data_IF_828200323265
#
_entry.id   IF_828200323265
#
_cell.length_a   1.000
_cell.length_b   1.000
_cell.length_c   1.000
_cell.angle_alpha   90.00
_cell.angle_beta   90.00
_cell.angle_gamma   90.00
#
_symmetry.space_group_name_H-M   'P 1'
#
loop_
_entity.id
_entity.type
_entity.pdbx_description
1 polymer ?
#
# COMPACT_ATOMS: atom_id res chain seq x y z
N UNK A 1 -14.70 35.45 -52.96
CA UNK A 1 -14.32 34.11 -52.29
C UNK A 1 -13.64 34.10 -51.31
N UNK A 2 -14.19 33.97 -50.21
CA UNK A 2 -13.57 33.99 -48.99
C UNK A 2 -13.56 32.57 -48.74
N UNK A 3 -12.25 31.88 -47.95
CA UNK A 3 -11.80 30.73 -47.64
C UNK A 3 -12.33 30.81 -46.36
N UNK A 4 -12.94 29.56 -46.41
CA UNK A 4 -13.39 28.97 -44.91
C UNK A 4 -11.79 28.47 -44.27
N UNK A 5 -11.99 28.79 -43.06
CA UNK A 5 -10.56 28.76 -42.35
C UNK A 5 -11.44 27.42 -41.22
N UNK A 6 -11.42 26.31 -41.56
CA UNK A 6 -11.64 25.12 -40.73
C UNK A 6 -10.63 25.19 -39.61
N UNK A 7 -11.00 25.87 -38.13
CA UNK A 7 -10.47 25.29 -37.15
C UNK A 7 -10.05 24.03 -36.67
N UNK A 8 -8.98 23.64 -36.32
CA UNK A 8 -8.85 22.01 -35.92
C UNK A 8 -8.98 22.00 -35.00
N UNK A 9 -10.35 20.71 -35.07
CA UNK A 9 -10.99 20.38 -34.04
C UNK A 9 -9.88 19.61 -33.11
N UNK A 10 -9.71 19.51 -31.72
CA UNK A 10 -8.53 19.04 -31.19
C UNK A 10 -9.39 17.81 -30.72
N UNK A 11 -8.24 16.83 -31.83
CA UNK A 11 -8.80 15.72 -31.16
C UNK A 11 -8.15 15.11 -29.78
N UNK A 12 -9.70 14.35 -28.87
CA UNK A 12 -9.53 14.56 -27.90
C UNK A 12 -8.53 12.98 -27.34
N UNK A 13 -8.19 13.26 -26.07
CA UNK A 13 -7.16 12.33 -25.81
C UNK A 13 -7.05 10.74 -26.15
N UNK A 14 -6.34 10.36 -27.34
CA UNK A 14 -6.04 8.97 -27.76
C UNK A 14 -5.83 8.58 -26.74
N UNK A 15 -5.88 7.57 -25.62
CA UNK A 15 -5.50 6.90 -24.75
C UNK A 15 -4.36 6.20 -25.44
N UNK A 16 -3.10 6.40 -25.22
CA UNK A 16 -2.34 5.12 -25.62
C UNK A 16 -2.70 3.85 -25.37
N UNK A 17 -2.72 3.73 -26.69
CA UNK A 17 -3.36 2.08 -26.39
C UNK A 17 -2.23 0.83 -25.66
N UNK A 18 -2.67 0.29 -24.64
CA UNK A 18 -1.65 -0.35 -23.71
C UNK A 18 -1.29 -1.99 -24.74
N UNK A 19 0.84 -2.16 -24.86
CA UNK A 19 0.82 -2.76 -25.25
C UNK A 19 0.11 -3.98 -24.46
N UNK A 20 -0.12 -5.51 -25.86
CA UNK A 20 -0.63 -6.29 -24.83
C UNK A 20 -0.17 -6.78 -23.54
N UNK A 21 1.52 -6.86 -23.67
CA UNK A 21 1.85 -7.09 -21.93
C UNK A 21 1.44 -6.56 -20.92
N UNK A 22 1.54 -4.92 -21.39
CA UNK A 22 0.81 -3.70 -20.15
C UNK A 22 -0.73 -4.28 -19.94
N UNK A 23 -1.75 -4.73 -20.69
CA UNK A 23 -2.60 -4.68 -20.98
C UNK A 23 -3.08 -6.43 -19.60
N UNK A 24 -2.38 -7.35 -19.54
CA UNK A 24 -2.57 -8.65 -18.67
C UNK A 24 -1.74 -7.95 -16.86
N UNK A 25 -0.98 -6.62 -17.17
CA UNK A 25 -0.60 -5.82 -15.67
C UNK A 25 -1.22 -5.20 -15.06
N UNK A 26 -2.43 -4.27 -16.46
CA UNK A 26 -3.08 -2.96 -15.67
C UNK A 26 -4.41 -3.46 -15.64
N UNK A 27 -5.20 -3.53 -14.53
CA UNK A 27 -6.48 -3.53 -13.88
C UNK A 27 -7.24 -2.56 -14.73
N UNK A 28 -8.47 -2.88 -15.32
CA UNK A 28 -9.73 -2.08 -15.61
C UNK A 28 -9.96 -1.00 -15.09
N UNK A 29 -9.89 0.14 -15.97
CA UNK A 29 -9.90 1.70 -15.39
C UNK A 29 -8.47 2.52 -15.19
N UNK A 30 -7.05 1.54 -15.04
CA UNK A 30 -6.03 2.23 -14.96
C UNK A 30 -4.85 2.54 -15.95
N UNK A 31 -4.31 3.72 -15.97
CA UNK A 31 -3.30 4.15 -16.66
C UNK A 31 -1.84 4.10 -16.11
N UNK A 32 -0.90 3.56 -17.30
CA UNK A 32 0.59 3.77 -16.17
C UNK A 32 1.12 4.68 -16.44
N UNK A 33 1.90 5.32 -15.56
CA UNK A 33 2.96 6.52 -15.12
C UNK A 33 4.04 5.87 -15.07
N UNK A 34 5.34 6.81 -15.06
CA UNK A 34 6.46 6.74 -14.92
C UNK A 34 6.47 7.47 -13.31
N UNK A 35 5.97 8.54 -13.13
CA UNK A 35 5.72 9.41 -11.96
C UNK A 35 5.61 8.23 -10.87
N UNK A 36 6.01 8.87 -9.23
CA UNK A 36 5.07 8.02 -8.32
C UNK A 36 4.35 9.34 -7.92
N UNK A 37 3.20 9.44 -7.69
CA UNK A 37 2.17 10.47 -6.92
C UNK A 37 2.50 10.34 -5.79
N UNK A 38 2.53 11.71 -4.65
CA UNK A 38 2.24 11.41 -3.75
C UNK A 38 1.01 12.12 -3.36
N UNK A 39 0.00 11.23 -2.79
CA UNK A 39 -1.35 11.72 -2.45
C UNK A 39 -1.51 11.16 -0.34
N UNK A 40 -2.21 12.20 0.01
CA UNK A 40 -2.32 11.85 1.74
C UNK A 40 -3.57 13.07 2.19
N UNK A 41 -4.04 12.03 2.88
CA UNK A 41 -5.31 12.87 3.51
C UNK A 41 -4.98 13.96 4.88
N UNK A 42 -3.55 13.94 5.00
CA UNK A 42 -3.05 14.72 5.94
C UNK A 42 -1.32 15.33 6.18
N UNK A 43 -0.76 16.26 6.68
CA UNK A 43 0.46 16.36 6.75
C UNK A 43 1.04 15.43 6.74
N UNK A 44 2.39 15.31 6.22
CA UNK A 44 3.45 14.76 6.15
C UNK A 44 4.22 14.24 7.99
N UNK A 45 4.36 12.76 8.34
CA UNK A 45 4.81 13.13 9.36
C UNK A 45 6.28 12.80 9.14
N UNK A 46 7.14 13.40 10.28
CA UNK A 46 8.69 13.55 10.51
C UNK A 46 9.08 12.69 11.33
N UNK A 47 9.17 11.62 11.45
CA UNK A 47 9.22 10.54 12.90
C UNK A 47 11.05 10.33 12.66
N UNK A 48 11.49 10.87 13.68
CA UNK A 48 12.80 10.48 13.76
C UNK A 48 12.98 9.01 14.38
N UNK A 49 13.73 8.47 13.48
CA UNK A 49 14.24 6.74 13.48
C UNK A 49 14.66 5.90 15.36
N UNK A 50 15.46 6.99 15.90
CA UNK A 50 15.28 6.65 17.12
C UNK A 50 13.52 7.04 17.65
N UNK A 51 12.77 7.54 17.08
CA UNK A 51 11.30 7.19 17.68
C UNK A 51 10.31 6.04 17.43
N UNK A 52 10.67 6.09 16.36
CA UNK A 52 10.36 4.64 15.70
C UNK A 52 9.91 3.74 16.48
N UNK A 53 8.73 2.80 16.00
CA UNK A 53 8.75 1.49 16.24
C UNK A 53 7.90 0.75 15.80
N UNK A 54 8.06 -0.45 15.58
CA UNK A 54 6.70 -1.58 14.73
C UNK A 54 6.22 -2.23 15.49
N UNK A 55 4.77 -2.65 16.34
CA UNK A 55 4.32 -3.78 16.95
C UNK A 55 3.36 -4.48 16.33
N UNK A 56 3.30 -5.63 17.08
CA UNK A 56 2.27 -6.56 17.20
C UNK A 56 1.34 -6.68 18.02
N UNK A 57 0.10 -6.71 18.17
CA UNK A 57 -0.66 -6.43 19.19
C UNK A 57 -2.04 -7.10 18.76
N UNK A 58 -2.63 -7.21 19.94
CA UNK A 58 -4.13 -7.75 19.80
C UNK A 58 -4.58 -7.62 21.52
N UNK A 59 -5.85 -6.41 21.13
CA UNK A 59 -6.33 -5.70 21.81
C UNK A 59 -5.31 -4.60 22.31
N UNK A 60 -5.29 -4.39 23.92
CA UNK A 60 -4.73 -3.76 24.54
C UNK A 60 -3.17 -4.62 24.94
N UNK A 61 -3.00 -5.98 24.37
CA UNK A 61 -1.82 -6.74 24.99
C UNK A 61 -0.61 -6.20 23.45
N UNK A 62 0.15 -5.90 23.98
CA UNK A 62 1.33 -6.00 22.58
C UNK A 62 2.26 -7.79 22.68
N UNK A 63 2.24 -7.88 21.57
CA UNK A 63 2.52 -9.69 21.12
C UNK A 63 4.29 -9.26 20.69
N UNK A 64 4.63 -8.34 20.11
CA UNK A 64 5.60 -7.95 19.97
C UNK A 64 6.19 -6.37 19.53
N UNK A 65 7.22 -6.14 19.76
CA UNK A 65 7.53 -4.66 19.33
C UNK A 65 9.42 -4.56 18.72
N UNK A 66 9.85 -4.10 17.94
CA UNK A 66 10.80 -3.87 17.40
C UNK A 66 10.93 -2.58 17.28
N UNK A 67 12.56 -1.78 17.52
CA UNK A 67 12.68 -0.62 17.28
C UNK A 67 13.18 -1.28 16.34
N UNK A 68 13.66 0.88 15.19
CA UNK A 68 14.64 0.77 14.31
C UNK A 68 15.32 -0.37 14.26
N UNK A 69 16.54 -0.48 14.60
CA UNK A 69 17.77 -1.10 14.54
C UNK A 69 17.07 -2.66 14.35
N UNK A 70 16.67 -3.10 15.38
CA UNK A 70 15.74 -4.24 15.90
C UNK A 70 15.29 -4.80 14.45
N UNK A 71 14.20 -3.68 13.80
CA UNK A 71 13.50 -3.85 12.74
C UNK A 71 14.60 -4.06 11.34
N UNK A 72 15.33 -3.57 11.53
CA UNK A 72 16.60 -3.52 10.32
C UNK A 72 17.14 -4.66 10.55
N UNK A 73 17.41 -5.23 11.72
CA UNK A 73 18.11 -6.65 11.69
C UNK A 73 16.97 -8.07 11.75
N UNK A 74 15.82 -7.45 11.38
CA UNK A 74 15.01 -8.40 10.53
C UNK A 74 15.62 -8.95 9.46
N UNK A 75 15.18 -10.66 8.96
CA UNK A 75 15.72 -10.61 7.54
C UNK A 75 14.54 -9.71 6.83
N UNK A 76 15.29 -9.20 5.67
CA UNK A 76 14.68 -8.29 4.82
C UNK A 76 14.75 -8.58 3.34
N UNK A 77 13.56 -8.87 2.60
CA UNK A 77 13.05 -9.23 1.62
C UNK A 77 13.03 -8.16 0.37
N UNK A 78 13.67 -8.13 -0.56
CA UNK A 78 13.44 -7.66 -1.74
C UNK A 78 12.69 -8.16 -2.90
N UNK A 79 11.67 -7.32 -3.20
CA UNK A 79 10.35 -7.35 -4.40
C UNK A 79 10.32 -6.87 -5.24
N UNK A 80 10.13 -7.21 -6.12
CA UNK A 80 9.69 -6.05 -7.46
C UNK A 80 8.32 -6.61 -8.10
N UNK A 81 7.56 -5.58 -7.75
CA UNK A 81 5.47 -5.45 -8.20
C UNK A 81 5.31 -4.11 -8.91
N UNK A 82 4.58 -4.41 -9.27
CA UNK A 82 2.86 -3.38 -8.93
C UNK A 82 2.44 -2.91 -8.48
N UNK A 83 1.79 -1.70 -8.54
CA UNK A 83 0.96 -0.55 -7.69
C UNK A 83 0.03 0.01 -8.67
N UNK A 84 -1.47 -0.25 -7.78
CA UNK A 84 -2.27 0.23 -8.03
C UNK A 84 -2.81 1.15 -7.50
N UNK A 85 -3.30 2.76 -7.71
CA UNK A 85 -3.94 3.29 -6.75
C UNK A 85 -5.23 3.41 -7.59
N UNK A 86 -6.23 3.75 -6.54
CA UNK A 86 -7.75 3.99 -6.49
C UNK A 86 -8.31 5.28 -7.42
N UNK A 87 -6.89 6.21 -7.63
CA UNK A 87 -7.15 7.58 -8.07
C UNK A 87 -6.52 7.05 -9.88
N UNK A 88 -6.62 5.85 -10.34
CA UNK A 88 -6.74 5.33 -11.66
C UNK A 88 -5.10 5.45 -12.24
N UNK A 89 -4.02 5.46 -11.59
CA UNK A 89 -2.68 5.58 -12.16
C UNK A 89 -2.18 4.15 -11.49
N UNK A 90 -1.64 3.37 -12.14
CA UNK A 90 -0.58 2.50 -11.98
C UNK A 90 0.59 2.54 -12.36
N UNK A 91 1.53 1.89 -11.24
CA UNK A 91 3.64 2.08 -11.58
C UNK A 91 3.78 0.73 -11.46
N UNK A 92 4.52 0.19 -12.63
CA UNK A 92 4.66 -0.89 -12.65
C UNK A 92 6.34 -0.91 -12.49
N UNK A 93 6.79 -2.21 -12.39
CA UNK A 93 7.78 -3.27 -11.98
C UNK A 93 8.46 -2.11 -10.68
N UNK A 94 8.04 -1.98 -9.65
CA UNK A 94 8.84 -1.23 -8.07
C UNK A 94 8.99 -1.98 -7.59
N UNK A 95 10.23 -1.47 -7.12
CA UNK A 95 11.46 -2.23 -6.74
C UNK A 95 11.29 -2.19 -5.23
N UNK A 96 11.07 -2.84 -3.73
CA UNK A 96 10.54 -2.52 -2.42
C UNK A 96 11.66 -3.51 -1.56
N UNK A 97 12.17 -2.97 -0.39
CA UNK A 97 13.01 -4.00 0.24
C UNK A 97 12.20 -3.54 1.63
N UNK A 98 12.15 -4.42 2.70
CA UNK A 98 11.27 -4.70 4.18
C UNK A 98 11.44 -5.96 4.32
N UNK A 99 10.43 -6.14 5.64
CA UNK A 99 10.27 -7.40 6.30
C UNK A 99 9.11 -7.91 5.71
N UNK A 100 8.76 -9.23 5.67
CA UNK A 100 7.89 -9.86 5.39
C UNK A 100 6.46 -10.05 5.96
N UNK A 101 5.41 -9.92 6.27
CA UNK A 101 4.50 -10.37 7.56
C UNK A 101 5.34 -11.72 8.47
N UNK A 102 5.69 -12.89 7.49
CA UNK A 102 5.85 -14.27 8.22
C UNK A 102 6.96 -13.78 8.95
N UNK A 103 7.95 -13.56 8.52
CA UNK A 103 9.43 -12.75 9.21
C UNK A 103 8.86 -11.64 10.60
N UNK A 104 7.45 -11.36 10.38
CA UNK A 104 7.06 -10.97 11.74
C UNK A 104 6.65 -11.78 12.61
N UNK A 105 5.50 -12.57 12.30
CA UNK A 105 4.95 -13.50 13.20
C UNK A 105 6.22 -14.49 13.62
N UNK A 106 7.51 -15.29 13.07
CA UNK A 106 8.44 -15.84 13.40
C UNK A 106 8.99 -15.34 14.34
N UNK A 107 9.69 -13.78 14.18
CA UNK A 107 10.09 -13.18 14.94
C UNK A 107 9.42 -12.83 16.69
N UNK A 108 8.10 -12.91 16.44
CA UNK A 108 7.06 -12.69 17.59
C UNK A 108 7.05 -13.63 18.18
N UNK A 109 7.48 -15.20 17.37
CA UNK A 109 7.38 -16.17 18.34
C UNK A 109 5.81 -16.82 18.06
N UNK A 110 5.28 -16.11 16.90
CA UNK A 110 3.81 -17.03 16.38
C UNK A 110 3.80 -17.69 15.38
N UNK A 111 3.30 -18.74 15.64
CA UNK A 111 3.49 -19.80 14.30
C UNK A 111 2.22 -19.67 13.47
N UNK A 112 1.08 -18.72 13.75
CA UNK A 112 -0.09 -18.18 12.93
C UNK A 112 -0.42 -17.08 13.37
N UNK A 113 -1.25 -16.16 12.63
CA UNK A 113 -1.61 -15.17 13.23
C UNK A 113 -3.01 -15.39 13.91
N UNK A 114 -3.00 -14.84 15.20
CA UNK A 114 -3.88 -15.22 15.82
C UNK A 114 -5.48 -15.41 15.69
N UNK A 115 -5.69 -14.18 14.62
CA UNK A 115 -6.83 -14.01 13.98
C UNK A 115 -7.05 -14.00 12.52
N UNK A 116 -8.23 -14.03 12.12
CA UNK A 116 -8.27 -13.78 10.46
C UNK A 116 -8.63 -12.13 9.86
N UNK A 117 -8.16 -10.93 10.71
CA UNK A 117 -7.87 -9.83 10.03
C UNK A 117 -6.74 -8.93 10.73
N UNK A 118 -6.36 -8.02 10.22
CA UNK A 118 -5.51 -7.10 10.78
C UNK A 118 -5.76 -5.46 10.77
N UNK A 119 -5.73 -4.49 11.97
CA UNK A 119 -5.72 -3.21 11.14
C UNK A 119 -4.30 -2.63 11.16
N UNK A 120 -4.03 -2.41 9.91
CA UNK A 120 -3.00 -1.56 10.22
C UNK A 120 -3.22 -0.15 10.44
N UNK A 121 -2.14 0.37 11.37
CA UNK A 121 -1.95 1.64 12.12
C UNK A 121 -0.96 2.39 11.85
N UNK A 122 -1.36 3.56 11.63
CA UNK A 122 -0.26 4.85 11.08
C UNK A 122 0.42 5.52 12.00
N UNK A 123 1.49 6.67 11.88
CA UNK A 123 1.65 7.89 12.36
C UNK A 123 0.57 8.87 11.82
N UNK A 124 -0.21 9.83 12.48
CA UNK A 124 -1.42 10.46 12.95
C UNK A 124 -2.45 10.22 12.41
N UNK A 125 -2.89 8.52 12.65
CA UNK A 125 -3.94 8.12 12.59
C UNK A 125 -4.68 7.16 11.74
N UNK A 126 -4.08 7.19 10.92
CA UNK A 126 -4.68 6.34 9.60
C UNK A 126 -4.46 5.01 9.99
N UNK A 127 -5.24 4.34 9.75
CA UNK A 127 -5.97 3.30 9.47
C UNK A 127 -6.48 2.27 8.25
N UNK A 128 -6.17 1.24 8.05
CA UNK A 128 -6.70 0.28 7.01
C UNK A 128 -6.65 -0.71 7.78
N UNK A 129 -8.14 -2.22 7.17
CA UNK A 129 -7.91 -3.38 7.50
C UNK A 129 -7.77 -3.88 6.25
N UNK A 130 -7.07 -5.17 6.52
CA UNK A 130 -6.83 -5.92 6.16
C UNK A 130 -7.11 -7.79 6.25
N UNK A 131 -7.86 -8.55 5.28
CA UNK A 131 -7.69 -9.71 5.59
C UNK A 131 -6.17 -10.34 5.86
N UNK A 132 -5.83 -11.31 6.87
CA UNK A 132 -4.83 -12.19 7.23
C UNK A 132 -4.26 -12.75 6.29
N UNK A 133 -4.93 -13.17 4.96
CA UNK A 133 -4.58 -13.99 4.03
C UNK A 133 -3.93 -13.30 2.74
N UNK A 134 -4.25 -12.00 3.18
CA UNK A 134 -3.73 -10.90 2.13
C UNK A 134 -2.21 -10.46 2.67
N UNK A 135 -1.69 -11.12 3.47
CA UNK A 135 -0.24 -10.74 3.91
C UNK A 135 0.62 -11.76 4.15
N UNK A 136 0.27 -13.14 4.74
CA UNK A 136 1.13 -14.46 4.26
C UNK A 136 1.95 -14.70 3.15
N UNK A 137 2.14 -15.73 3.79
CA UNK A 137 2.96 -16.51 2.30
C UNK A 137 3.48 -15.72 1.53
N UNK A 138 4.42 -14.43 1.82
CA UNK A 138 4.97 -13.24 1.06
C UNK A 138 4.11 -12.22 0.87
N UNK A 139 3.21 -12.02 0.96
CA UNK A 139 2.15 -11.16 0.22
C UNK A 139 2.43 -9.68 0.35
N UNK A 140 2.35 -9.67 1.72
CA UNK A 140 2.70 -8.52 2.74
C UNK A 140 3.68 -8.54 3.28
N UNK A 141 4.04 -6.71 3.27
CA UNK A 141 5.53 -6.75 3.79
C UNK A 141 5.68 -4.80 4.42
N UNK A 142 6.18 -5.11 5.74
CA UNK A 142 6.92 -3.95 5.76
C UNK A 142 8.03 -2.92 5.41
N UNK A 143 7.93 -2.39 4.47
CA UNK A 143 8.85 -2.11 3.68
C UNK A 143 9.64 -0.53 4.08
N UNK A 144 11.01 -0.40 3.81
CA UNK A 144 12.01 0.61 4.59
C UNK A 144 12.95 1.31 3.04
N UNK A 145 12.55 0.58 2.01
CA UNK A 145 13.23 1.18 0.68
C UNK A 145 12.15 0.83 -0.37
N UNK A 146 12.69 1.97 -1.31
CA UNK A 146 12.07 2.52 -2.51
C UNK A 146 13.15 2.40 -3.23
N UNK A 147 13.36 1.69 -4.77
CA UNK A 147 14.79 1.68 -5.76
C UNK A 147 15.70 1.48 -4.70
N UNK A 148 16.41 1.16 -4.20
CA UNK A 148 17.59 0.76 -3.18
C UNK A 148 17.30 2.01 -2.51
N UNK A 149 16.54 3.01 -2.28
CA UNK A 149 16.94 4.44 -1.25
C UNK A 149 16.21 4.20 -0.10
N UNK A 150 16.13 4.81 1.04
CA UNK A 150 15.76 4.73 1.94
C UNK A 150 14.20 5.43 1.07
N UNK A 151 13.04 5.34 2.02
CA UNK A 151 11.74 5.35 1.71
C UNK A 151 11.67 6.87 2.30
N UNK A 152 11.19 7.65 1.02
CA UNK A 152 10.64 9.18 1.45
C UNK A 152 9.90 9.75 2.03
N UNK A 153 9.48 10.07 3.08
CA UNK A 153 8.46 10.98 3.95
C UNK A 153 7.25 10.91 3.10
N UNK A 154 7.17 11.75 1.81
CA UNK A 154 5.90 11.73 1.29
C UNK A 154 5.25 10.12 0.88
N UNK A 155 5.78 9.32 0.35
CA UNK A 155 5.63 7.98 0.10
C UNK A 155 5.54 7.06 1.42
N UNK A 156 5.70 7.48 2.31
CA UNK A 156 5.54 7.02 3.77
C UNK A 156 6.66 6.46 4.51
N UNK A 157 8.03 6.72 4.90
CA UNK A 157 9.05 6.81 5.45
C UNK A 157 8.79 7.33 6.75
N UNK A 158 9.49 6.65 7.78
CA UNK A 158 10.70 5.70 7.04
C UNK A 158 9.99 3.92 7.02
N UNK A 159 9.44 3.88 7.15
CA UNK A 159 8.06 2.27 7.13
C UNK A 159 6.76 2.71 6.06
N UNK A 160 6.23 1.37 5.49
CA UNK A 160 5.44 1.46 4.70
C UNK A 160 4.63 0.25 5.09
N UNK A 161 3.37 -0.06 4.83
CA UNK A 161 3.17 -1.56 4.34
C UNK A 161 3.03 -1.01 3.08
N UNK A 162 2.85 -2.40 2.04
CA UNK A 162 3.16 -3.28 0.84
C UNK A 162 2.39 -4.42 1.08
N UNK A 163 0.83 -4.17 0.14
CA UNK A 163 0.37 -5.39 -0.51
C UNK A 163 -0.44 -4.94 -1.49
N UNK A 164 0.82 -5.23 -2.63
CA UNK A 164 0.41 -4.96 -4.21
C UNK A 164 -1.01 -5.16 -4.74
N UNK A 165 -1.16 -6.31 -4.39
CA UNK A 165 -2.51 -6.96 -4.94
C UNK A 165 -3.60 -6.11 -5.04
N UNK A 166 -3.43 -5.29 -3.77
CA UNK A 166 -5.07 -4.84 -3.66
C UNK A 166 -4.67 -3.41 -3.80
N UNK A 167 -5.60 -2.53 -4.10
CA UNK A 167 -5.14 -0.51 -4.28
C UNK A 167 -4.29 -0.44 -3.35
N UNK A 168 -3.55 0.66 -3.66
CA UNK A 168 -2.46 1.32 -2.82
C UNK A 168 -2.58 1.86 -1.55
N UNK A 169 -4.51 2.17 -1.09
CA UNK A 169 -4.56 2.82 0.10
C UNK A 169 -4.34 1.84 1.34
N UNK A 170 -5.02 0.34 0.84
CA UNK A 170 -4.32 -0.94 1.55
C UNK A 170 -2.61 -1.26 2.11
N UNK A 171 -1.76 -0.43 1.14
CA UNK A 171 -0.35 -0.05 1.70
C UNK A 171 -0.23 1.15 2.35
N UNK A 172 -0.47 0.87 4.03
CA UNK A 172 -0.65 2.26 4.83
C UNK A 172 0.66 2.79 4.59
N UNK A 173 0.57 4.02 4.66
CA UNK A 173 2.20 4.55 4.87
C UNK A 173 2.32 5.48 6.33
N UNK A 174 3.35 5.13 6.98
CA UNK A 174 3.74 5.56 8.17
C UNK A 174 3.19 4.47 9.47
N UNK A 175 3.56 2.88 8.50
CA UNK A 175 2.97 2.58 9.62
C UNK A 175 3.67 2.24 10.95
N UNK A 176 3.01 1.93 12.03
CA UNK A 176 3.27 1.49 13.28
C UNK A 176 3.01 0.54 13.89
N UNK A 177 1.93 -0.44 13.17
CA UNK A 177 1.99 -1.75 13.35
C UNK A 177 0.90 -1.99 12.95
N UNK A 178 0.50 -3.64 13.32
CA UNK A 178 -0.35 -4.21 13.13
C UNK A 178 -1.40 -4.83 14.01
N UNK A 179 -2.71 -4.51 14.71
CA UNK A 179 -3.37 -4.83 15.46
C UNK A 179 -4.40 -5.90 14.99
N UNK A 180 -3.94 -7.37 15.41
CA UNK A 180 -5.34 -8.56 15.48
C UNK A 180 -6.57 -8.31 15.74
N UNK A 181 -7.42 -8.18 14.88
CA UNK A 181 -8.98 -8.43 15.22
C UNK A 181 -9.05 -9.78 15.02
N UNK A 182 -10.76 -9.88 15.51
CA UNK A 182 -11.67 -11.04 15.31
C UNK A 182 -12.16 -10.91 13.81
N UNK A 183 -12.84 -9.25 14.04
CA UNK A 183 -13.42 -9.03 13.11
C UNK A 183 -13.32 -8.23 11.55
N UNK A 184 -13.86 -8.17 10.79
CA UNK A 184 -13.69 -7.22 9.98
C UNK A 184 -14.23 -5.43 10.19
N UNK A 185 -13.40 -4.96 10.15
CA UNK A 185 -13.83 -3.17 10.50
C UNK A 185 -13.57 -2.32 9.89
N UNK A 186 -14.26 -1.13 9.54
CA UNK A 186 -13.44 -0.91 8.27
C UNK A 186 -11.98 0.33 8.87
N UNK A 187 -11.04 0.90 8.46
CA UNK A 187 -10.38 1.72 8.75
C UNK A 187 -10.47 3.07 8.10
N UNK A 188 -9.58 4.06 7.91
CA UNK A 188 -10.06 5.39 7.76
C UNK A 188 -10.88 5.34 6.33
N UNK A 189 -10.04 4.96 5.09
CA UNK A 189 -10.87 5.42 3.79
C UNK A 189 -12.11 4.32 4.20
N UNK A 190 -12.33 3.73 4.33
CA UNK A 190 -13.78 2.40 4.40
C UNK A 190 -14.83 2.96 4.85
N UNK A 191 -14.10 3.25 6.35
CA UNK A 191 -15.40 4.31 7.29
C UNK A 191 -15.85 5.95 6.16
N UNK A 192 -15.14 6.15 4.91
CA UNK A 192 -15.68 7.25 4.50
C UNK A 192 -16.35 6.84 2.87
N UNK A 193 -16.31 5.69 3.08
CA UNK A 193 -17.42 5.00 1.39
C UNK A 193 -16.39 4.35 0.65
N UNK A 194 -15.33 3.92 0.93
CA UNK A 194 -14.15 3.10 0.11
C UNK A 194 -14.84 1.62 0.58
N UNK A 195 -13.92 1.01 -0.26
CA UNK A 195 -14.74 -0.86 -0.54
C UNK A 195 -13.59 -1.23 0.54
N UNK A 196 -14.50 -2.37 1.00
CA UNK A 196 -13.61 -3.07 2.46
C UNK A 196 -12.35 -3.65 2.33
N UNK A 197 -12.42 -4.52 0.72
CA UNK A 197 -11.54 -5.39 0.52
C UNK A 197 -9.86 -4.33 -0.45
N UNK A 198 -10.94 -3.71 -1.73
CA UNK A 198 -10.38 -3.04 -2.66
C UNK A 198 -9.35 -3.58 -3.59
N UNK A 199 -9.81 -5.03 -3.92
CA UNK A 199 -9.16 -5.79 -5.02
C UNK A 199 -9.41 -4.28 -6.82
N UNK A 200 -7.73 -4.45 -6.92
CA UNK A 200 -8.39 -3.56 -8.24
C UNK A 200 -8.52 -4.20 -9.90
N UNK A 201 -8.69 -5.36 -9.37
CA UNK A 201 -8.82 -6.22 -11.03
C UNK A 201 -10.51 -6.30 -11.22
N UNK A 202 -11.45 -5.98 -9.63
CA UNK A 202 -12.87 -6.08 -9.88
C UNK A 202 -12.86 -4.83 -9.59
N UNK A 203 -12.52 -3.68 -10.06
CA UNK A 203 -12.36 -2.53 -9.79
C UNK A 203 -13.38 -1.87 -8.23
N UNK A 204 -13.00 -2.29 -7.09
CA UNK A 204 -13.56 -2.31 -5.91
C UNK A 204 -13.13 -1.12 -5.08
N UNK A 205 -13.76 0.35 -5.70
CA UNK A 205 -12.92 1.60 -4.96
C UNK A 205 -14.05 1.72 -4.15
N UNK A 206 -15.23 1.61 -4.22
CA UNK A 206 -16.02 2.33 -3.53
C UNK A 206 -17.07 1.61 -2.63
N UNK A 207 -17.61 1.50 -1.52
CA UNK A 207 -18.72 0.60 -1.24
C UNK A 207 -19.68 0.47 -2.16
N UNK A 208 -19.79 -0.89 -2.46
CA UNK A 208 -20.90 -0.95 -3.41
C UNK A 208 -20.67 -1.34 -4.77
N UNK A 209 -19.34 -1.23 -5.15
CA UNK A 209 -18.58 -1.77 -6.21
C UNK A 209 -18.66 -3.44 -6.40
#
# INVERSE_FOLDING_TARGET
MAADEKSPVSRGFVGRRRSPAQAERVPPGQYVTLDFPILSAGPTPHTALEQWSFALQQGTQRLAEWSWPQFQALQQTSVTVDIHCVTKWSKLDTRWVGVTFDTLLEAAGLESAPTSYVMAYSEGGYTTNLPVTDLVNGQGLVVTKFDDAPLAPGHGGPARLLVPHLYFWKSAKWVRGLSFIAEDKPGFWESLGYHMYGDPWKEQRYAGD
#
